data_IF_935379775709
#
_entry.id   IF_935379775709
#
_cell.length_a   1.000
_cell.length_b   1.000
_cell.length_c   1.000
_cell.angle_alpha   90.00
_cell.angle_beta   90.00
_cell.angle_gamma   90.00
#
_symmetry.space_group_name_H-M   'P 1'
#
loop_
_entity.id
_entity.type
_entity.pdbx_description
1 polymer ?
#
# COMPACT_ATOMS: atom_id res chain seq x y z
N UNK A 1 16.60 -23.66 4.34
CA UNK A 1 15.92 -22.28 3.59
C UNK A 1 16.32 -21.38 4.36
N UNK A 2 17.70 -20.59 3.64
CA UNK A 2 18.03 -19.10 4.65
C UNK A 2 17.59 -18.18 4.13
N UNK A 3 16.53 -17.45 4.55
CA UNK A 3 15.61 -16.42 4.94
C UNK A 3 17.02 -15.37 4.64
N UNK A 4 16.51 -14.35 3.02
CA UNK A 4 17.49 -13.47 2.51
C UNK A 4 17.31 -11.97 2.32
N UNK A 5 16.50 -12.05 3.26
CA UNK A 5 15.80 -10.66 3.79
C UNK A 5 15.95 -10.05 5.54
N UNK A 6 16.59 -10.75 6.37
CA UNK A 6 16.75 -10.45 7.48
C UNK A 6 18.01 -9.92 7.94
N UNK A 7 17.37 -8.71 8.73
CA UNK A 7 18.68 -7.95 9.30
C UNK A 7 19.67 -8.42 10.35
N UNK A 8 18.75 -9.23 10.76
CA UNK A 8 19.73 -10.06 12.26
C UNK A 8 21.02 -10.23 11.55
N UNK A 9 22.02 -9.81 12.33
CA UNK A 9 23.27 -10.02 12.16
C UNK A 9 23.86 -11.40 12.75
N UNK A 10 23.46 -11.79 13.61
CA UNK A 10 23.60 -13.35 13.95
C UNK A 10 22.68 -14.48 12.94
N UNK A 11 23.16 -15.37 12.24
CA UNK A 11 22.14 -16.05 11.20
C UNK A 11 22.47 -17.87 11.90
N UNK A 12 23.28 -17.72 12.68
CA UNK A 12 23.47 -19.49 13.99
C UNK A 12 22.29 -19.80 14.23
N UNK A 13 22.00 -18.50 15.24
CA UNK A 13 20.99 -18.24 16.41
C UNK A 13 19.96 -17.65 16.18
N UNK A 14 19.70 -17.68 14.99
CA UNK A 14 18.62 -16.39 14.31
C UNK A 14 17.10 -16.41 14.84
N UNK A 15 16.66 -17.52 15.03
CA UNK A 15 15.15 -17.64 15.81
C UNK A 15 14.95 -17.58 17.30
N UNK A 16 16.19 -17.70 18.12
CA UNK A 16 16.06 -17.15 19.60
C UNK A 16 15.54 -15.75 19.81
N UNK A 17 16.60 -15.09 19.29
CA UNK A 17 16.84 -13.41 19.12
C UNK A 17 15.92 -12.43 18.04
N UNK A 18 15.18 -13.13 17.12
CA UNK A 18 14.85 -12.15 15.90
C UNK A 18 13.16 -11.98 16.81
N UNK A 19 13.10 -10.38 16.45
CA UNK A 19 11.89 -9.44 16.39
C UNK A 19 10.98 -9.49 15.53
N UNK A 20 11.34 -10.30 14.20
CA UNK A 20 10.24 -10.27 13.03
C UNK A 20 9.06 -11.00 13.38
N UNK A 21 7.93 -9.68 13.01
CA UNK A 21 6.97 -10.61 13.43
C UNK A 21 6.09 -10.46 11.65
N UNK A 22 6.43 -10.13 10.62
CA UNK A 22 5.62 -10.05 9.41
C UNK A 22 6.87 -10.79 8.28
N UNK A 23 6.36 -11.92 7.78
CA UNK A 23 7.02 -13.09 6.65
C UNK A 23 6.98 -12.32 5.00
N UNK A 24 7.73 -12.03 4.84
CA UNK A 24 8.05 -11.93 3.12
C UNK A 24 8.44 -10.28 2.63
N UNK A 25 8.06 -9.48 1.78
CA UNK A 25 8.47 -8.29 1.39
C UNK A 25 7.70 -7.30 2.12
N UNK A 26 8.72 -6.05 1.67
CA UNK A 26 8.23 -4.90 2.57
C UNK A 26 6.48 -4.23 1.99
N UNK A 27 6.25 -4.98 0.84
CA UNK A 27 5.03 -4.26 0.21
C UNK A 27 3.98 -5.19 1.02
N UNK A 28 4.28 -6.63 1.60
CA UNK A 28 3.34 -6.87 1.97
C UNK A 28 3.14 -6.92 3.26
N UNK A 29 3.99 -6.34 4.21
CA UNK A 29 4.03 -5.62 5.57
C UNK A 29 2.82 -4.45 5.53
N UNK A 30 2.81 -3.67 4.37
CA UNK A 30 1.37 -3.08 3.89
C UNK A 30 0.02 -3.40 4.15
N UNK A 31 -0.19 -4.66 3.63
CA UNK A 31 -1.32 -5.24 2.76
C UNK A 31 -1.96 -5.91 4.32
N UNK A 32 -0.61 -6.79 4.97
CA UNK A 32 -1.25 -7.65 6.14
C UNK A 32 -1.40 -6.58 7.35
N UNK A 33 -0.93 -5.38 7.40
CA UNK A 33 -0.71 -4.45 8.24
C UNK A 33 -2.11 -3.99 8.42
N UNK A 34 -2.63 -3.38 6.92
CA UNK A 34 -3.74 -2.90 7.04
C UNK A 34 -5.07 -3.72 7.70
N UNK A 35 -5.13 -5.33 6.48
CA UNK A 35 -6.15 -5.82 7.10
C UNK A 35 -6.37 -6.45 8.34
N UNK A 36 -5.41 -6.12 9.59
CA UNK A 36 -4.84 -6.71 10.90
C UNK A 36 -5.29 -5.44 11.28
N UNK A 37 -5.25 -3.87 11.44
CA UNK A 37 -5.88 -3.30 11.79
C UNK A 37 -7.60 -2.94 11.11
N UNK A 38 -7.89 -3.05 10.33
CA UNK A 38 -9.28 -3.33 9.69
C UNK A 38 -10.64 -4.17 10.93
N UNK A 39 -9.82 -5.62 11.04
CA UNK A 39 -10.51 -6.46 11.69
C UNK A 39 -10.46 -6.21 12.74
N UNK A 40 -9.05 -5.79 13.77
CA UNK A 40 -9.17 -5.32 15.17
C UNK A 40 -9.83 -3.88 15.17
N UNK A 41 -10.41 -3.20 14.82
CA UNK A 41 -10.97 -1.92 14.95
C UNK A 41 -12.91 -2.81 15.42
N UNK A 42 -13.31 -3.43 14.43
CA UNK A 42 -14.50 -4.16 14.79
C UNK A 42 -14.15 -5.14 16.26
N UNK A 43 -13.44 -6.50 15.57
CA UNK A 43 -13.19 -7.01 17.24
C UNK A 43 -13.20 -6.95 18.27
N UNK A 44 -12.05 -5.80 18.44
CA UNK A 44 -11.56 -5.41 19.76
C UNK A 44 -12.13 -3.59 20.56
N UNK A 45 -12.41 -3.02 19.00
CA UNK A 45 -13.00 -1.55 19.51
C UNK A 45 -14.68 -1.25 18.99
N UNK A 46 -15.22 -2.09 18.36
CA UNK A 46 -16.32 -2.04 18.31
C UNK A 46 -17.08 -1.02 17.04
N UNK A 47 -15.68 -0.44 16.22
CA UNK A 47 -16.30 0.39 15.09
C UNK A 47 -15.53 0.10 13.93
N UNK A 48 -16.27 0.64 12.72
CA UNK A 48 -15.75 0.28 11.00
C UNK A 48 -14.75 1.47 10.74
N UNK A 49 -13.62 1.22 9.87
CA UNK A 49 -13.65 2.80 9.22
C UNK A 49 -14.11 2.11 8.03
N UNK A 50 -14.56 3.75 6.90
CA UNK A 50 -15.58 3.82 5.86
C UNK A 50 -14.28 4.11 5.09
N UNK A 51 -12.92 4.80 5.59
CA UNK A 51 -12.12 4.79 4.30
C UNK A 51 -10.51 4.47 4.60
N UNK A 52 -10.25 4.57 3.78
CA UNK A 52 -8.39 4.04 3.51
C UNK A 52 -7.75 5.19 3.11
N UNK A 53 -6.82 5.57 3.81
CA UNK A 53 -5.73 6.74 3.54
C UNK A 53 -4.75 5.72 3.36
N UNK A 54 -3.45 5.64 2.69
CA UNK A 54 -2.48 4.85 2.13
C UNK A 54 -1.83 5.34 1.51
N UNK A 55 -0.49 3.86 1.15
CA UNK A 55 0.55 4.28 0.27
C UNK A 55 -0.58 4.67 -1.06
N UNK A 56 0.15 4.84 -2.39
CA UNK A 56 -0.37 4.75 -3.96
C UNK A 56 -0.22 3.27 -4.24
N UNK A 57 0.12 2.46 -3.13
CA UNK A 57 -0.06 1.06 -3.49
C UNK A 57 -1.46 0.59 -3.45
N UNK A 58 -2.14 0.50 -4.38
CA UNK A 58 -2.87 0.08 -4.89
C UNK A 58 -3.50 -1.72 -4.14
N UNK A 59 -2.84 -2.51 -3.91
CA UNK A 59 -2.57 -3.65 -2.95
C UNK A 59 -3.45 -3.70 -1.83
N UNK A 60 -2.79 -3.19 -1.15
CA UNK A 60 -3.51 -3.27 0.21
C UNK A 60 -5.14 -2.70 0.16
N UNK A 61 -5.60 -1.45 -0.25
CA UNK A 61 -6.79 -1.63 -0.61
C UNK A 61 -7.96 -2.44 -1.59
N UNK A 62 -7.31 -2.90 -2.39
CA UNK A 62 -7.93 -4.34 -3.20
C UNK A 62 -7.71 -5.27 -2.05
N UNK A 63 -7.40 -5.57 -1.27
CA UNK A 63 -6.98 -6.80 -0.30
C UNK A 63 -8.03 -6.40 0.88
N UNK A 64 -7.90 -5.24 1.26
CA UNK A 64 -9.50 -4.80 2.12
C UNK A 64 -10.59 -5.01 1.58
N UNK A 65 -10.88 -4.96 0.05
CA UNK A 65 -11.93 -4.94 -0.18
C UNK A 65 -12.10 -6.31 -0.88
N UNK A 66 -11.98 -7.18 -1.66
CA UNK A 66 -11.50 -8.59 -2.00
C UNK A 66 -11.96 -9.48 -0.69
N UNK A 67 -11.54 -9.05 0.54
CA UNK A 67 -11.14 -9.90 1.78
C UNK A 67 -12.70 -9.19 2.46
N UNK A 68 -13.65 -8.31 2.10
CA UNK A 68 -14.60 -8.02 2.35
C UNK A 68 -14.53 -7.73 4.23
N UNK A 69 -14.16 -6.97 4.61
CA UNK A 69 -13.63 -7.15 6.21
C UNK A 69 -14.83 -6.78 7.06
N UNK A 70 -15.93 -6.09 6.69
CA UNK A 70 -16.89 -5.74 7.06
C UNK A 70 -18.27 -6.35 6.59
N UNK A 71 -18.07 -6.92 5.85
CA UNK A 71 -19.24 -7.74 5.09
C UNK A 71 -20.02 -6.49 3.98
N UNK A 72 -21.21 -6.71 3.33
CA UNK A 72 -21.77 -6.08 2.38
C UNK A 72 -22.68 -4.85 3.69
N UNK A 73 -22.49 -4.93 5.00
CA UNK A 73 -23.10 -3.78 5.46
C UNK A 73 -22.44 -2.29 5.74
N UNK A 74 -20.68 -2.20 5.38
CA UNK A 74 -20.08 -1.43 5.30
C UNK A 74 -18.85 -1.70 4.26
N UNK A 75 -19.06 -0.43 3.28
CA UNK A 75 -18.17 -0.86 2.07
C UNK A 75 -16.73 0.29 2.17
N UNK A 76 -16.10 0.41 2.38
CA UNK A 76 -14.58 0.84 2.19
C UNK A 76 -14.22 1.99 1.20
N UNK A 77 -13.48 3.35 1.16
CA UNK A 77 -13.63 4.24 0.10
C UNK A 77 -12.41 4.31 0.25
N UNK A 78 -11.06 4.42 -0.96
CA UNK A 78 -10.12 4.93 -0.92
C UNK A 78 -9.91 6.38 -1.07
N UNK A 79 -9.23 7.20 -0.23
CA UNK A 79 -8.47 8.30 -0.33
C UNK A 79 -7.59 8.53 -0.91
N UNK A 80 -7.02 9.70 -1.75
CA UNK A 80 -5.62 10.13 -2.07
C UNK A 80 -5.47 11.37 -0.94
N UNK A 81 -3.78 11.08 -0.83
CA UNK A 81 -3.15 12.53 -0.34
C UNK A 81 -3.01 13.57 -1.32
N UNK A 82 -3.06 14.48 -0.65
CA UNK A 82 -2.71 15.77 -1.17
C UNK A 82 -1.48 15.64 -2.34
N UNK A 83 -0.52 15.03 -1.74
CA UNK A 83 0.74 14.94 -2.77
C UNK A 83 0.67 13.98 -3.26
N UNK A 84 -0.21 12.96 -3.11
CA UNK A 84 -0.32 12.09 -4.69
C UNK A 84 -1.04 12.69 -6.07
N UNK A 85 -2.22 13.76 -5.56
CA UNK A 85 -2.51 14.02 -6.28
C UNK A 85 -1.80 14.96 -6.84
N UNK A 86 -1.18 16.35 -6.22
CA UNK A 86 -0.54 16.76 -7.15
C UNK A 86 0.95 16.21 -7.44
N UNK A 87 1.28 15.38 -7.40
CA UNK A 87 2.52 14.63 -8.50
C UNK A 87 1.58 13.91 -9.09
N UNK A 88 0.54 13.08 -9.25
CA UNK A 88 -0.24 12.84 -10.74
C UNK A 88 -0.41 13.84 -11.48
N UNK A 89 -0.87 14.98 -11.14
CA UNK A 89 -0.81 16.29 -12.49
C UNK A 89 0.12 16.75 -12.58
N UNK A 90 1.51 16.82 -11.83
CA UNK A 90 2.59 17.20 -12.65
C UNK A 90 2.86 16.17 -13.73
N UNK A 91 2.66 14.80 -13.22
CA UNK A 91 3.42 14.08 -14.38
C UNK A 91 2.20 13.98 -15.73
N UNK A 92 1.18 14.23 -15.53
CA UNK A 92 0.08 14.31 -16.69
C UNK A 92 0.65 15.97 -17.40
N UNK A 93 0.59 16.96 -16.44
CA UNK A 93 1.13 18.20 -17.31
C UNK A 93 2.50 17.60 -17.65
N UNK A 94 3.82 17.07 -17.58
CA UNK A 94 4.86 16.57 -18.27
C UNK A 94 4.56 15.84 -19.36
N UNK A 95 3.70 14.67 -19.08
CA UNK A 95 3.35 14.37 -20.12
C UNK A 95 2.60 14.64 -21.74
N UNK A 96 2.14 16.09 -21.62
CA UNK A 96 1.50 16.85 -22.44
C UNK A 96 2.44 17.31 -23.20
N UNK A 97 3.28 18.67 -22.00
CA UNK A 97 4.48 18.66 -23.12
C UNK A 97 5.06 18.13 -23.97
N UNK A 98 5.65 17.21 -23.24
CA UNK A 98 6.66 16.18 -24.15
C UNK A 98 6.05 15.78 -25.58
N UNK A 99 4.43 15.57 -25.78
CA UNK A 99 3.44 15.01 -26.46
C UNK A 99 3.94 16.62 -27.39
N UNK A 100 3.41 17.80 -26.89
CA UNK A 100 3.31 18.79 -27.94
C UNK A 100 4.87 18.78 -28.49
N UNK A 101 6.33 18.94 -27.30
CA UNK A 101 7.13 19.15 -28.10
C UNK A 101 7.69 18.10 -29.26
N UNK A 102 7.17 16.82 -28.82
CA UNK A 102 7.15 15.76 -30.18
C UNK A 102 6.58 16.26 -31.87
N UNK A 103 5.46 16.58 -31.26
CA UNK A 103 4.63 17.13 -32.45
C UNK A 103 4.98 18.85 -33.31
N UNK A 104 5.84 19.37 -32.34
CA UNK A 104 6.45 20.34 -33.30
C UNK A 104 7.50 19.98 -33.88
N UNK A 105 8.30 19.10 -33.13
CA UNK A 105 9.73 18.60 -33.83
C UNK A 105 9.43 17.89 -35.26
N UNK A 106 8.07 17.18 -34.95
CA UNK A 106 7.86 15.90 -36.57
C UNK A 106 6.89 17.04 -37.44
N UNK A 107 6.63 18.45 -37.23
CA UNK A 107 6.54 19.66 -38.26
C UNK A 107 7.58 20.46 -38.50
N UNK A 108 8.66 20.22 -38.46
CA UNK A 108 10.01 20.61 -39.11
C UNK A 108 10.25 19.50 -39.71
#
# INVERSE_FOLDING_TARGET
MLWKHCICTNKTNHLQKCKRNIEGYSGKMEVDGALSIFRRSESKCNFRYTQYLGHDNTKAFNTIIEKNVYGDKCSVTKLECIGHVIKKNVNRYSTFENKTKRTEAFRR
#
